data_IF_059468570232
#
_entry.id   IF_059468570232
#
_cell.length_a   1.000
_cell.length_b   1.000
_cell.length_c   1.000
_cell.angle_alpha   90.00
_cell.angle_beta   90.00
_cell.angle_gamma   90.00
#
_symmetry.space_group_name_H-M   'P 1'
#
loop_
_entity.id
_entity.type
_entity.pdbx_description
1 polymer ?
#
# COMPACT_ATOMS: atom_id res chain seq x y z
N UNK A 1 7.19 6.31 -33.57
CA UNK A 1 8.06 5.18 -33.85
C UNK A 1 9.61 6.37 -34.66
N UNK A 2 9.95 6.19 -34.22
CA UNK A 2 11.30 5.65 -32.78
C UNK A 2 11.44 6.41 -31.40
N UNK A 3 10.79 6.10 -30.36
CA UNK A 3 10.30 6.80 -29.01
C UNK A 3 11.21 5.74 -28.57
N UNK A 4 12.58 6.03 -28.98
CA UNK A 4 13.48 5.10 -28.37
C UNK A 4 14.59 5.32 -27.86
N UNK A 5 14.70 6.62 -27.60
CA UNK A 5 15.98 7.30 -27.02
C UNK A 5 15.27 7.98 -25.46
N UNK A 6 14.13 7.36 -24.56
CA UNK A 6 13.95 7.52 -23.63
C UNK A 6 13.60 6.51 -23.25
N UNK A 7 14.22 5.29 -23.11
CA UNK A 7 14.14 3.86 -23.06
C UNK A 7 14.76 3.71 -21.08
N UNK A 8 14.47 3.32 -20.65
CA UNK A 8 15.22 2.72 -18.95
C UNK A 8 16.69 2.84 -19.23
N UNK A 9 17.15 2.38 -20.60
CA UNK A 9 18.64 2.59 -20.68
C UNK A 9 19.29 3.94 -20.72
N UNK A 10 18.63 4.84 -20.91
CA UNK A 10 19.10 6.03 -21.12
C UNK A 10 18.78 7.49 -20.20
N UNK A 11 17.71 6.73 -19.26
CA UNK A 11 17.51 7.81 -17.93
C UNK A 11 18.55 8.26 -17.28
N UNK A 12 19.60 7.41 -17.04
CA UNK A 12 20.93 7.69 -16.64
C UNK A 12 21.62 8.75 -17.56
N UNK A 13 21.80 8.64 -18.51
CA UNK A 13 22.46 9.60 -19.29
C UNK A 13 21.68 10.80 -19.25
N UNK A 14 19.86 11.39 -19.45
CA UNK A 14 19.49 12.48 -19.29
C UNK A 14 20.20 13.25 -17.45
N UNK A 15 19.80 12.46 -16.67
CA UNK A 15 20.67 12.40 -15.34
C UNK A 15 22.09 13.22 -15.11
N UNK A 16 22.83 12.46 -16.49
CA UNK A 16 23.85 13.22 -16.60
C UNK A 16 24.10 14.95 -17.26
N UNK A 17 23.26 14.37 -18.15
CA UNK A 17 22.87 16.07 -18.84
C UNK A 17 22.78 16.67 -18.39
N UNK A 18 21.71 16.46 -17.41
CA UNK A 18 21.09 17.64 -16.22
C UNK A 18 22.27 18.25 -15.01
N UNK A 19 23.23 17.19 -14.74
CA UNK A 19 24.41 17.27 -14.17
C UNK A 19 25.16 18.37 -14.68
N UNK A 20 25.57 18.42 -15.75
CA UNK A 20 26.67 19.33 -16.70
C UNK A 20 26.00 19.93 -16.73
N UNK A 21 24.87 20.68 -17.21
CA UNK A 21 23.51 21.49 -17.64
C UNK A 21 23.86 22.69 -16.14
N UNK A 22 23.46 21.77 -14.56
CA UNK A 22 23.54 22.46 -13.65
C UNK A 22 24.77 23.26 -13.03
N UNK A 23 25.93 22.76 -13.82
CA UNK A 23 26.98 23.05 -13.29
C UNK A 23 27.81 24.33 -14.68
N UNK A 24 27.41 23.89 -15.75
CA UNK A 24 27.71 24.95 -16.79
C UNK A 24 26.43 24.57 -17.82
N UNK A 25 25.49 25.88 -17.71
CA UNK A 25 24.40 25.96 -18.64
C UNK A 25 24.92 25.87 -20.65
N UNK A 26 26.19 26.34 -20.52
CA UNK A 26 26.76 26.11 -21.92
C UNK A 26 27.37 24.57 -22.47
N UNK A 27 27.55 23.33 -21.40
CA UNK A 27 27.75 22.61 -21.76
C UNK A 27 27.21 21.32 -22.64
N UNK A 28 25.36 21.70 -22.62
CA UNK A 28 24.92 20.95 -23.39
C UNK A 28 24.58 22.05 -24.30
N UNK A 29 23.90 21.07 -25.58
CA UNK A 29 23.16 21.59 -26.89
C UNK A 29 22.07 22.58 -26.00
N UNK A 30 21.80 23.75 -27.34
CA UNK A 30 20.49 24.47 -26.96
C UNK A 30 19.40 24.36 -27.08
N UNK A 31 19.07 22.75 -27.10
CA UNK A 31 17.95 21.99 -27.29
C UNK A 31 17.91 21.58 -25.66
N UNK A 32 18.67 20.99 -24.89
CA UNK A 32 18.52 20.38 -23.69
C UNK A 32 18.61 21.95 -22.54
N UNK A 33 19.51 22.99 -23.41
CA UNK A 33 19.04 23.98 -22.28
C UNK A 33 17.56 24.67 -22.23
N UNK A 34 17.16 24.25 -23.31
CA UNK A 34 15.47 25.15 -23.45
C UNK A 34 14.39 23.78 -22.34
N UNK A 35 15.03 22.81 -22.52
CA UNK A 35 13.89 21.86 -22.19
C UNK A 35 14.49 21.68 -20.54
N UNK A 36 15.56 21.55 -20.17
CA UNK A 36 15.97 22.38 -18.49
C UNK A 36 15.18 23.41 -17.99
N UNK A 37 15.25 24.25 -18.50
CA UNK A 37 14.80 25.36 -18.45
C UNK A 37 13.21 25.56 -18.13
N UNK A 38 12.27 24.59 -19.14
CA UNK A 38 10.71 24.41 -18.92
C UNK A 38 10.63 23.61 -18.10
N UNK A 39 11.39 23.46 -17.14
CA UNK A 39 10.96 22.63 -16.01
C UNK A 39 10.62 23.53 -14.49
N UNK A 40 10.03 22.93 -13.56
CA UNK A 40 9.52 23.89 -12.77
C UNK A 40 10.27 23.26 -11.27
N UNK A 41 10.69 23.86 -10.36
CA UNK A 41 11.48 23.59 -9.36
C UNK A 41 11.01 22.17 -8.56
N UNK A 42 10.09 21.50 -9.00
CA UNK A 42 9.97 20.04 -8.18
C UNK A 42 9.92 19.04 -9.38
N UNK A 43 10.09 19.61 -10.43
CA UNK A 43 10.34 19.15 -11.98
C UNK A 43 12.17 18.43 -11.44
N UNK A 44 13.03 19.82 -11.02
CA UNK A 44 14.27 19.49 -10.89
C UNK A 44 14.74 18.69 -9.88
N UNK A 45 13.43 18.45 -8.78
CA UNK A 45 13.87 17.85 -7.65
C UNK A 45 14.01 16.58 -7.68
N UNK A 46 13.08 15.86 -9.08
CA UNK A 46 13.09 14.45 -9.53
C UNK A 46 14.32 14.14 -10.22
N UNK A 47 14.81 14.84 -10.98
CA UNK A 47 15.92 14.70 -11.58
C UNK A 47 17.36 14.81 -11.04
N UNK A 48 17.10 15.52 -9.46
CA UNK A 48 18.37 15.53 -8.63
C UNK A 48 18.19 14.16 -7.66
N UNK A 49 16.94 13.21 -7.63
CA UNK A 49 16.97 12.07 -6.53
C UNK A 49 17.49 11.18 -7.98
N UNK A 50 17.37 10.82 -9.19
CA UNK A 50 18.65 10.03 -9.75
C UNK A 50 19.88 10.01 -9.51
N UNK A 51 20.54 10.72 -8.96
CA UNK A 51 21.78 11.06 -8.71
C UNK A 51 22.04 9.71 -7.31
N UNK A 52 21.15 9.51 -6.21
CA UNK A 52 21.05 8.99 -5.23
C UNK A 52 21.98 10.06 -4.27
N UNK A 53 21.49 9.47 -3.35
CA UNK A 53 22.04 10.49 -1.72
C UNK A 53 23.90 11.17 -1.90
N UNK A 54 23.86 11.75 -1.30
CA UNK A 54 25.16 12.62 -2.07
C UNK A 54 26.40 11.84 -0.91
N UNK A 55 26.03 11.00 -0.22
CA UNK A 55 27.28 10.29 0.11
C UNK A 55 27.30 9.04 -0.13
N UNK A 56 26.48 8.79 -1.41
CA UNK A 56 26.76 7.21 -1.92
C UNK A 56 26.20 8.38 -3.67
N UNK A 57 27.10 8.98 -4.64
CA UNK A 57 27.73 9.21 -5.52
C UNK A 57 27.46 7.72 -6.27
N UNK A 58 26.81 7.43 -7.52
CA UNK A 58 26.78 6.16 -8.26
C UNK A 58 27.63 6.28 -9.62
N UNK A 59 28.73 5.38 -9.39
CA UNK A 59 29.57 5.93 -10.99
C UNK A 59 29.44 5.62 -12.07
N UNK A 60 28.43 6.49 -12.82
CA UNK A 60 28.14 6.45 -13.89
C UNK A 60 29.06 7.01 -14.54
N UNK A 61 30.07 6.85 -15.15
CA UNK A 61 30.94 7.89 -16.00
C UNK A 61 30.21 7.46 -17.82
N UNK A 62 29.11 7.71 -17.97
CA UNK A 62 28.43 7.20 -19.24
C UNK A 62 28.89 8.54 -20.50
N UNK A 63 28.82 9.85 -20.13
CA UNK A 63 29.72 10.37 -20.77
C UNK A 63 31.02 10.91 -21.34
N UNK A 64 31.66 10.48 -20.70
CA UNK A 64 33.50 10.52 -20.31
C UNK A 64 34.27 9.37 -21.26
N UNK A 65 33.72 8.69 -21.70
CA UNK A 65 34.52 7.19 -22.36
C UNK A 65 34.14 6.95 -23.99
N UNK A 66 33.03 7.28 -24.12
CA UNK A 66 32.21 6.72 -25.54
C UNK A 66 32.62 8.33 -26.40
N UNK A 67 33.68 7.56 -27.32
CA UNK A 67 34.03 8.48 -28.45
C UNK A 67 32.50 9.24 -29.78
N UNK A 68 32.79 10.64 -29.59
CA UNK A 68 31.65 10.92 -30.27
C UNK A 68 31.11 10.10 -31.60
N UNK A 69 31.34 9.30 -32.36
CA UNK A 69 31.57 8.89 -33.91
C UNK A 69 30.96 7.45 -33.57
N UNK A 70 30.09 7.30 -32.25
CA UNK A 70 29.29 6.02 -32.39
C UNK A 70 27.75 6.12 -32.14
N UNK A 71 26.97 6.39 -33.10
CA UNK A 71 25.43 6.37 -33.19
C UNK A 71 24.50 7.19 -32.97
N UNK A 72 24.96 8.09 -33.82
CA UNK A 72 23.77 9.32 -33.83
C UNK A 72 23.08 8.70 -35.22
N UNK A 73 22.52 8.03 -34.75
CA UNK A 73 21.20 7.36 -35.85
C UNK A 73 20.46 8.66 -35.98
N UNK A 74 20.24 9.16 -36.71
CA UNK A 74 19.65 10.51 -37.11
C UNK A 74 18.06 10.13 -37.77
N UNK A 75 17.34 10.14 -36.37
CA UNK A 75 15.58 10.03 -36.58
C UNK A 75 15.16 10.51 -37.20
N UNK A 76 14.65 11.09 -38.58
CA UNK A 76 13.82 12.12 -38.80
C UNK A 76 12.39 12.27 -38.52
N UNK A 77 11.98 13.20 -38.18
CA UNK A 77 10.86 13.43 -37.78
C UNK A 77 10.08 13.54 -36.22
N UNK A 78 10.63 14.02 -35.29
CA UNK A 78 10.43 13.76 -33.72
C UNK A 78 9.43 15.35 -33.30
N UNK A 79 8.52 15.03 -33.44
CA UNK A 79 7.62 16.25 -33.19
C UNK A 79 7.51 16.41 -31.49
N UNK A 80 8.32 17.60 -31.51
CA UNK A 80 8.64 18.20 -30.49
C UNK A 80 7.11 18.26 -28.88
N UNK A 81 6.32 18.52 -29.45
CA UNK A 81 5.13 18.76 -28.54
C UNK A 81 5.02 17.67 -28.00
N UNK A 82 4.82 16.31 -28.77
CA UNK A 82 4.17 14.88 -28.53
C UNK A 82 5.21 14.39 -27.33
N UNK A 83 6.50 14.50 -27.50
CA UNK A 83 7.30 14.39 -26.27
C UNK A 83 7.36 15.06 -24.80
N UNK A 84 7.06 16.29 -25.11
CA UNK A 84 6.52 17.05 -24.08
C UNK A 84 4.98 16.30 -23.39
N UNK A 85 4.29 16.27 -23.79
CA UNK A 85 3.03 15.59 -23.82
C UNK A 85 3.40 14.23 -22.82
N UNK A 86 3.89 13.61 -23.75
CA UNK A 86 3.80 12.07 -22.61
C UNK A 86 5.01 12.30 -21.36
N UNK A 87 5.76 13.25 -21.18
CA UNK A 87 6.65 13.42 -20.33
C UNK A 87 5.44 13.77 -18.91
N UNK A 88 4.76 15.03 -19.69
CA UNK A 88 4.29 15.87 -18.43
C UNK A 88 2.50 14.14 -17.86
N UNK A 89 2.43 13.59 -18.80
CA UNK A 89 0.93 12.73 -18.38
C UNK A 89 1.95 11.53 -17.83
N UNK A 90 3.01 11.32 -17.88
CA UNK A 90 3.89 10.19 -16.64
C UNK A 90 4.71 11.29 -15.64
N UNK A 91 4.37 12.62 -15.30
CA UNK A 91 4.53 13.12 -14.02
C UNK A 91 3.32 13.43 -13.48
N UNK A 92 2.36 13.52 -13.96
CA UNK A 92 1.06 13.69 -13.52
C UNK A 92 0.74 12.60 -13.03
N UNK A 93 0.80 11.02 -13.48
CA UNK A 93 0.39 9.84 -13.41
C UNK A 93 1.21 9.83 -11.87
N UNK A 94 2.61 9.70 -12.02
CA UNK A 94 3.25 9.65 -10.87
C UNK A 94 2.78 10.12 -9.54
N UNK A 95 2.42 11.55 -9.96
CA UNK A 95 1.85 12.34 -8.66
C UNK A 95 0.42 11.85 -8.25
N UNK A 96 0.07 11.73 -9.40
CA UNK A 96 -1.81 10.59 -8.60
C UNK A 96 -1.34 9.57 -7.73
N UNK A 97 -0.54 8.84 -8.51
CA UNK A 97 0.35 7.79 -7.20
C UNK A 97 0.71 7.79 -6.41
N UNK A 98 1.19 8.70 -5.72
CA UNK A 98 1.75 9.27 -4.64
C UNK A 98 0.90 10.04 -3.77
N UNK A 99 -0.27 10.41 -4.67
CA UNK A 99 -1.47 10.81 -3.73
C UNK A 99 -1.96 9.90 -3.24
N UNK A 100 -2.15 8.46 -3.95
CA UNK A 100 -3.17 7.55 -3.77
C UNK A 100 -1.91 6.62 -2.21
N UNK A 101 -0.75 6.90 -2.40
CA UNK A 101 -0.05 6.44 -1.23
C UNK A 101 -0.10 6.82 0.23
N UNK A 102 -0.43 8.55 0.01
CA UNK A 102 -0.78 9.18 1.11
C UNK A 102 -1.94 8.96 1.37
N UNK A 103 -3.24 9.31 0.72
CA UNK A 103 -4.13 9.58 1.39
C UNK A 103 -5.70 8.77 0.63
N UNK A 104 -4.79 7.64 0.39
CA UNK A 104 -5.99 6.70 -0.56
C UNK A 104 -7.01 5.80 0.29
N UNK A 105 -6.08 5.93 1.47
CA UNK A 105 -7.06 4.77 3.01
C UNK A 105 -8.34 5.79 2.94
N UNK A 106 -8.09 7.55 2.20
CA UNK A 106 -9.53 8.12 3.00
C UNK A 106 -10.74 7.77 2.11
N UNK A 107 -10.43 7.29 1.30
CA UNK A 107 -11.57 6.54 0.44
C UNK A 107 -12.24 5.08 0.21
N UNK A 108 -11.28 4.68 1.08
CA UNK A 108 -11.37 3.36 1.09
C UNK A 108 -13.18 2.77 2.36
N UNK A 109 -13.33 1.59 1.64
CA UNK A 109 -14.75 1.16 2.16
C UNK A 109 -14.52 0.41 3.27
N UNK A 110 -14.46 1.26 4.87
CA UNK A 110 -14.23 0.73 5.80
C UNK A 110 -15.21 0.61 6.68
N UNK A 111 -16.55 0.84 6.28
CA UNK A 111 -18.09 1.43 6.67
C UNK A 111 -18.43 -0.04 6.94
N UNK A 112 -18.79 -1.33 7.17
CA UNK A 112 -19.71 -2.30 7.06
C UNK A 112 -20.83 -1.38 7.25
N UNK A 113 -21.42 -0.90 7.79
CA UNK A 113 -23.10 -0.63 7.63
C UNK A 113 -23.64 0.96 7.30
N UNK A 114 -21.76 1.42 5.81
CA UNK A 114 -22.12 2.35 5.50
C UNK A 114 -23.38 4.01 5.04
N UNK A 115 -22.84 3.76 6.82
CA UNK A 115 -23.15 5.42 7.37
C UNK A 115 -22.77 6.38 7.28
N UNK A 116 -21.16 6.48 7.09
CA UNK A 116 -20.36 7.37 6.76
C UNK A 116 -20.35 7.82 5.55
N UNK A 117 -20.95 9.07 5.39
CA UNK A 117 -20.63 9.78 3.61
C UNK A 117 -18.89 9.44 2.82
N UNK A 118 -18.93 9.18 1.96
CA UNK A 118 -17.92 8.84 0.98
C UNK A 118 -17.95 10.68 0.78
N UNK A 119 -16.94 11.13 0.76
CA UNK A 119 -16.52 12.30 0.57
C UNK A 119 -15.71 12.71 -0.76
N UNK A 120 -16.01 13.45 -1.41
CA UNK A 120 -15.02 13.51 -2.97
C UNK A 120 -13.57 14.37 -2.62
N UNK A 121 -12.68 13.68 -2.90
CA UNK A 121 -11.11 14.12 -2.91
C UNK A 121 -10.36 14.30 -4.02
N UNK A 122 -10.29 15.69 -4.32
CA UNK A 122 -9.70 16.46 -5.60
C UNK A 122 -8.55 15.64 -5.85
N UNK A 123 -7.93 15.31 -4.84
CA UNK A 123 -6.09 14.77 -4.54
C UNK A 123 -6.38 13.18 -5.23
N UNK A 124 -7.16 12.47 -5.13
CA UNK A 124 -7.65 11.12 -6.08
C UNK A 124 -8.10 10.80 -6.82
N UNK A 125 -8.61 12.27 -7.60
CA UNK A 125 -8.90 12.48 -8.58
C UNK A 125 -8.47 12.81 -10.34
N UNK A 126 -7.87 12.07 -10.77
CA UNK A 126 -7.02 11.88 -11.87
C UNK A 126 -7.36 13.67 -12.99
N UNK A 127 -8.26 13.91 -12.87
CA UNK A 127 -8.87 15.47 -13.44
C UNK A 127 -7.92 16.62 -12.85
N UNK A 128 -8.14 16.19 -11.09
CA UNK A 128 -7.17 17.39 -10.91
C UNK A 128 -5.77 17.31 -11.14
N UNK A 129 -5.04 16.33 -11.77
CA UNK A 129 -3.53 16.51 -12.14
C UNK A 129 -3.58 16.90 -13.70
N UNK A 130 -4.82 17.48 -14.01
CA UNK A 130 -4.95 17.81 -16.00
C UNK A 130 -5.11 17.10 -16.99
N UNK A 131 -5.15 15.35 -16.13
CA UNK A 131 -5.46 14.65 -16.92
C UNK A 131 -7.26 14.25 -17.66
N UNK A 132 -8.17 13.93 -18.52
CA UNK A 132 -8.85 14.15 -18.99
C UNK A 132 -9.61 12.45 -19.59
N UNK A 133 -10.69 12.14 -19.70
CA UNK A 133 -11.51 11.30 -20.20
C UNK A 133 -10.70 10.43 -21.19
N UNK A 134 -10.37 11.19 -22.26
CA UNK A 134 -9.59 10.72 -23.67
C UNK A 134 -8.18 10.23 -23.28
N UNK A 135 -7.50 10.35 -22.03
CA UNK A 135 -6.47 9.90 -21.93
C UNK A 135 -5.98 8.43 -21.24
N UNK A 136 -7.50 8.13 -20.83
CA UNK A 136 -7.60 6.80 -20.12
C UNK A 136 -7.37 5.60 -20.68
N UNK A 137 -7.20 5.53 -22.29
CA UNK A 137 -6.22 4.86 -22.91
C UNK A 137 -5.22 4.77 -23.40
N UNK A 138 -4.58 5.87 -23.27
CA UNK A 138 -2.85 6.34 -23.35
C UNK A 138 -2.63 4.95 -22.30
N UNK A 139 -1.47 4.79 -22.93
CA UNK A 139 0.08 4.34 -22.33
C UNK A 139 0.58 5.35 -21.52
N UNK A 140 0.84 5.25 -20.47
CA UNK A 140 1.44 6.33 -19.35
C UNK A 140 2.89 5.30 -18.74
N UNK A 141 4.52 6.12 -18.86
CA UNK A 141 5.35 5.44 -18.36
C UNK A 141 5.10 5.53 -17.06
N UNK A 142 5.50 4.89 -16.02
CA UNK A 142 5.45 4.79 -14.96
C UNK A 142 6.54 4.08 -13.86
N UNK A 143 7.54 4.04 -14.71
CA UNK A 143 9.08 3.73 -13.78
C UNK A 143 9.19 2.47 -13.14
N UNK A 144 8.71 1.24 -13.54
CA UNK A 144 8.53 0.01 -12.69
C UNK A 144 7.18 0.20 -11.50
N UNK A 145 6.85 1.38 -11.48
CA UNK A 145 5.23 1.69 -10.12
C UNK A 145 4.58 0.17 -10.45
N UNK A 146 4.33 -0.51 -9.28
CA UNK A 146 3.20 -1.50 -9.40
C UNK A 146 4.45 -3.11 -10.50
N UNK A 147 5.71 -2.83 -10.71
CA UNK A 147 5.85 -3.95 -11.36
C UNK A 147 5.89 -4.19 -12.91
N UNK A 148 5.71 -2.46 -13.39
CA UNK A 148 4.69 -1.80 -14.81
C UNK A 148 5.94 -1.05 -14.86
N UNK A 149 6.19 -0.94 -16.31
CA UNK A 149 7.00 0.07 -17.14
C UNK A 149 6.37 1.14 -17.54
N UNK A 150 5.05 0.66 -18.37
CA UNK A 150 3.80 1.76 -18.52
C UNK A 150 2.80 0.82 -18.63
N UNK A 151 1.71 1.80 -18.40
CA UNK A 151 0.27 1.11 -18.69
C UNK A 151 -1.01 2.11 -18.95
N UNK A 152 -1.89 1.48 -19.31
CA UNK A 152 -3.09 2.70 -19.62
C UNK A 152 -3.37 3.01 -18.40
N UNK A 153 -3.91 4.63 -18.42
CA UNK A 153 -3.92 5.05 -17.31
C UNK A 153 -5.63 4.58 -16.52
N UNK A 154 -6.21 4.06 -17.11
CA UNK A 154 -7.31 3.20 -16.29
C UNK A 154 -6.97 2.17 -15.98
N UNK A 155 -6.02 1.13 -16.28
CA UNK A 155 -4.87 0.16 -15.52
C UNK A 155 -4.90 0.68 -14.08
N UNK A 156 -3.95 1.78 -14.22
CA UNK A 156 -3.29 2.42 -13.01
C UNK A 156 -4.27 2.94 -12.16
N UNK A 157 -4.85 3.79 -12.53
CA UNK A 157 -6.17 4.10 -11.61
C UNK A 157 -6.73 2.70 -10.78
N UNK A 158 -6.91 2.03 -12.00
CA UNK A 158 -7.79 0.63 -11.34
C UNK A 158 -7.15 0.16 -10.16
N UNK A 159 -5.61 0.06 -10.22
CA UNK A 159 -4.81 -0.98 -9.61
C UNK A 159 -4.73 -0.43 -8.11
N UNK A 160 -4.96 1.58 -8.14
CA UNK A 160 -4.21 1.92 -7.10
C UNK A 160 -5.52 1.83 -6.35
N UNK A 161 -7.24 1.72 -7.10
CA UNK A 161 -7.99 1.79 -6.04
C UNK A 161 -8.13 0.23 -5.31
N UNK A 162 -7.93 -0.94 -6.30
CA UNK A 162 -7.94 -1.83 -5.71
C UNK A 162 -6.88 -2.27 -4.59
N UNK A 163 -5.44 -1.14 -4.13
CA UNK A 163 -4.69 -1.86 -3.46
C UNK A 163 -5.08 -0.72 -2.41
N UNK A 164 -4.91 0.78 -2.33
CA UNK A 164 -5.42 1.75 -1.48
C UNK A 164 -6.55 1.83 -1.08
N UNK A 165 -7.86 2.06 -1.70
CA UNK A 165 -9.03 1.99 -1.41
C UNK A 165 -10.10 1.11 -1.58
N UNK A 166 -9.84 0.40 -1.87
CA UNK A 166 -10.56 -1.00 -1.25
C UNK A 166 -11.16 -1.36 0.13
N UNK A 167 -11.39 -2.91 0.74
CA UNK A 167 -11.88 -2.96 2.00
C UNK A 167 -10.39 -2.49 3.08
N UNK A 168 -9.51 -2.16 2.72
CA UNK A 168 -8.48 -2.23 3.34
C UNK A 168 -8.04 -0.63 3.21
N UNK A 169 -7.54 0.07 4.03
CA UNK A 169 -6.92 1.47 4.18
C UNK A 169 -5.59 1.72 5.07
N UNK A 170 -4.31 1.71 4.30
CA UNK A 170 -3.69 1.55 4.69
C UNK A 170 -2.72 3.10 4.64
N UNK A 171 -2.08 3.45 6.18
CA UNK A 171 -1.63 4.84 6.85
C UNK A 171 -0.69 4.19 6.21
N UNK A 172 0.86 4.25 6.22
CA UNK A 172 2.28 4.25 6.05
C UNK A 172 3.51 5.43 6.12
N UNK A 173 3.23 6.20 5.41
CA UNK A 173 4.18 7.17 5.07
C UNK A 173 4.70 8.25 5.72
N UNK A 174 4.12 8.22 7.02
CA UNK A 174 4.23 9.24 8.32
C UNK A 174 5.62 8.22 8.68
N UNK A 175 5.89 7.21 8.57
CA UNK A 175 7.15 6.45 8.89
C UNK A 175 8.25 7.13 8.45
N UNK A 176 9.00 7.54 9.32
CA UNK A 176 10.33 8.04 9.25
C UNK A 176 11.37 7.03 8.32
N UNK A 177 11.56 5.82 9.08
CA UNK A 177 12.50 4.75 7.83
C UNK A 177 12.07 5.01 6.57
N UNK A 178 13.14 5.27 5.61
CA UNK A 178 12.94 5.03 4.33
C UNK A 178 13.04 3.31 3.94
N UNK A 179 13.19 2.41 4.83
CA UNK A 179 13.55 1.09 4.32
C UNK A 179 12.13 0.28 4.81
N UNK A 180 11.83 0.87 6.30
CA UNK A 180 10.33 0.70 6.26
C UNK A 180 8.89 0.84 5.14
N UNK A 181 8.98 2.05 4.96
CA UNK A 181 8.19 2.48 3.57
C UNK A 181 8.33 1.62 2.66
N UNK A 182 9.12 1.53 1.91
CA UNK A 182 10.12 0.39 0.59
C UNK A 182 9.30 -0.65 0.96
N UNK A 183 9.16 -1.19 2.53
CA UNK A 183 9.14 -2.94 2.57
C UNK A 183 7.56 -2.49 2.67
N UNK A 184 6.87 -2.30 3.77
CA UNK A 184 5.60 -2.08 3.84
C UNK A 184 4.59 -1.87 1.65
N UNK A 185 5.36 -0.49 0.87
CA UNK A 185 4.94 -0.93 0.04
C UNK A 185 4.97 -1.91 -0.82
N UNK A 186 5.77 -2.49 -0.88
CA UNK A 186 6.61 -3.87 -1.54
C UNK A 186 5.84 -4.67 -1.47
N UNK A 187 5.38 -5.08 -0.42
CA UNK A 187 4.29 -5.98 0.24
C UNK A 187 3.09 -5.82 -0.11
N UNK A 188 2.30 -4.72 -0.25
CA UNK A 188 1.36 -4.06 -0.38
C UNK A 188 1.10 -4.05 -1.94
N UNK A 189 1.97 -3.79 -2.75
CA UNK A 189 1.45 -3.55 -4.23
C UNK A 189 1.92 -5.15 -4.56
N UNK A 190 2.30 -5.84 -4.37
CA UNK A 190 3.29 -7.25 -5.24
C UNK A 190 1.90 -7.66 -4.89
N UNK A 191 0.62 -7.98 -4.01
CA UNK A 191 -0.36 -8.75 -3.79
C UNK A 191 -1.83 -7.79 -4.33
N UNK A 192 -1.67 -6.38 -4.49
CA UNK A 192 -2.59 -5.11 -4.71
C UNK A 192 -3.26 -5.50 -3.39
N UNK A 193 -2.88 -5.43 -1.78
CA UNK A 193 -3.55 -5.81 -0.86
C UNK A 193 -4.54 -6.61 -0.73
N UNK A 194 -4.57 -7.45 -1.16
CA UNK A 194 -5.18 -8.96 -1.47
C UNK A 194 -4.55 -10.11 -1.60
N UNK A 195 -4.80 -10.64 -0.16
CA UNK A 195 -4.25 -11.83 -0.20
C UNK A 195 -5.01 -13.32 -0.51
N UNK A 196 -4.72 -14.19 -1.63
CA UNK A 196 -4.65 -14.81 -2.26
C UNK A 196 -5.66 -15.92 -1.43
N UNK A 197 -6.86 -16.64 -0.77
CA UNK A 197 -6.49 -18.19 0.31
C UNK A 197 -7.33 -19.32 -1.13
N UNK A 198 -6.59 -20.27 -0.63
CA UNK A 198 -6.76 -21.26 -0.66
C UNK A 198 -8.44 -21.87 -0.21
N UNK A 199 -9.27 -22.86 -0.90
CA UNK A 199 -10.31 -23.03 -0.95
C UNK A 199 -10.31 -23.34 0.39
N UNK A 200 -9.78 -24.71 1.17
CA UNK A 200 -9.34 -24.75 2.43
C UNK A 200 -8.98 -23.45 3.54
N UNK A 201 -8.42 -22.72 3.05
CA UNK A 201 -8.29 -21.43 4.14
C UNK A 201 -9.50 -20.88 4.29
N UNK A 202 -10.31 -20.59 3.16
CA UNK A 202 -11.51 -19.49 3.26
C UNK A 202 -12.58 -20.82 4.40
N UNK A 203 -12.61 -21.35 4.07
CA UNK A 203 -13.56 -22.20 4.68
C UNK A 203 -13.36 -22.57 6.27
N UNK A 204 -11.97 -22.72 6.87
CA UNK A 204 -11.61 -22.51 7.94
C UNK A 204 -11.84 -21.03 8.44
N UNK A 205 -11.71 -19.99 7.82
CA UNK A 205 -11.75 -18.19 8.00
C UNK A 205 -13.53 -18.72 8.39
N UNK A 206 -14.28 -18.91 7.45
CA UNK A 206 -15.71 -19.41 7.44
C UNK A 206 -16.33 -20.03 9.01
N UNK A 207 -15.50 -21.61 9.19
CA UNK A 207 -16.07 -22.18 10.19
C UNK A 207 -15.70 -21.54 11.37
N UNK A 208 -14.48 -20.63 11.64
CA UNK A 208 -14.03 -19.53 12.94
C UNK A 208 -15.20 -18.28 13.01
N UNK A 209 -15.22 -17.89 11.94
CA UNK A 209 -16.79 -16.71 11.65
C UNK A 209 -17.99 -17.69 12.73
N UNK A 210 -18.36 -18.46 11.91
CA UNK A 210 -19.33 -18.92 12.37
C UNK A 210 -19.90 -19.90 14.18
N UNK A 211 -18.55 -20.29 14.52
CA UNK A 211 -18.61 -20.35 15.93
C UNK A 211 -18.21 -19.44 16.78
N UNK A 212 -17.42 -18.58 16.35
CA UNK A 212 -17.61 -17.27 17.28
C UNK A 212 -18.93 -16.64 17.22
N UNK A 213 -19.91 -16.61 16.42
CA UNK A 213 -21.16 -16.16 16.34
C UNK A 213 -22.21 -16.99 17.23
N UNK A 214 -22.10 -18.25 16.82
CA UNK A 214 -22.62 -19.58 17.81
C UNK A 214 -22.71 -19.36 18.74
N UNK A 215 -21.39 -19.51 19.42
CA UNK A 215 -21.36 -19.26 20.83
C UNK A 215 -21.08 -18.03 21.41
N UNK A 216 -21.72 -16.83 20.84
CA UNK A 216 -22.22 -15.45 21.13
C UNK A 216 -23.52 -15.91 21.41
N UNK A 217 -24.40 -16.47 20.20
CA UNK A 217 -25.55 -16.56 20.00
C UNK A 217 -26.29 -17.50 21.23
N UNK A 218 -25.71 -18.71 21.83
CA UNK A 218 -25.54 -19.52 22.89
C UNK A 218 -25.57 -19.35 24.31
N UNK A 219 -24.58 -18.19 24.40
CA UNK A 219 -24.66 -16.97 25.80
C UNK A 219 -25.78 -16.48 26.25
N UNK A 220 -26.08 -15.84 25.19
CA UNK A 220 -27.36 -14.84 25.14
C UNK A 220 -28.76 -15.51 25.23
N UNK A 221 -28.59 -17.08 24.24
CA UNK A 221 -29.92 -17.63 24.56
C UNK A 221 -29.81 -18.48 26.41
N UNK A 222 -28.69 -18.99 26.59
CA UNK A 222 -28.53 -19.55 27.79
C UNK A 222 -28.42 -18.81 29.16
N UNK A 223 -28.17 -17.76 29.33
CA UNK A 223 -27.91 -16.30 30.30
C UNK A 223 -28.69 -15.50 30.37
N UNK A 224 -29.89 -15.24 30.23
CA UNK A 224 -30.81 -13.95 30.33
C UNK A 224 -30.42 -12.91 31.10
N UNK A 225 -30.20 -11.44 30.42
CA UNK A 225 -29.29 -10.76 31.03
C UNK A 225 -28.45 -10.65 32.12
N UNK A 226 -27.93 -11.66 31.93
CA UNK A 226 -25.92 -11.66 32.07
C UNK A 226 -25.42 -10.71 31.32
N UNK A 227 -24.35 -9.98 31.46
CA UNK A 227 -23.66 -9.24 31.16
C UNK A 227 -22.25 -10.14 30.53
N UNK A 228 -21.85 -9.80 29.37
CA UNK A 228 -20.98 -10.61 28.81
C UNK A 228 -19.94 -10.16 28.11
N UNK A 229 -20.45 -8.60 27.88
CA UNK A 229 -19.51 -8.23 26.19
C UNK A 229 -19.18 -8.72 25.73
N UNK A 230 -20.12 -9.26 24.37
CA UNK A 230 -20.29 -10.17 23.81
C UNK A 230 -19.72 -9.45 21.97
N UNK A 231 -18.47 -10.10 21.77
CA UNK A 231 -18.16 -9.49 20.06
C UNK A 231 -19.48 -9.42 18.63
N UNK A 232 -20.41 -9.77 19.02
CA UNK A 232 -21.39 -9.17 18.39
C UNK A 232 -21.28 -7.82 17.20
N UNK A 233 -20.81 -8.48 15.77
CA UNK A 233 -20.53 -7.30 14.73
C UNK A 233 -18.89 -7.62 14.73
N UNK A 234 -18.21 -7.70 15.34
CA UNK A 234 -16.49 -8.00 15.32
C UNK A 234 -16.17 -9.40 15.08
N UNK A 235 -16.90 -10.27 14.65
CA UNK A 235 -17.01 -11.53 15.00
C UNK A 235 -14.90 -11.96 14.09
N UNK A 236 -14.96 -10.75 13.38
CA UNK A 236 -14.24 -10.98 12.33
C UNK A 236 -12.64 -10.76 13.46
N UNK A 237 -12.31 -10.17 14.31
CA UNK A 237 -11.57 -10.55 15.05
C UNK A 237 -10.85 -11.62 15.46
N UNK A 238 -11.55 -12.96 15.38
CA UNK A 238 -10.88 -14.12 15.83
C UNK A 238 -10.57 -14.31 14.54
N UNK A 239 -10.83 -14.60 13.29
CA UNK A 239 -9.63 -15.46 12.40
C UNK A 239 -8.62 -14.51 12.23
N UNK A 240 -8.73 -12.67 12.33
CA UNK A 240 -7.77 -12.18 12.30
C UNK A 240 -6.87 -12.82 13.43
N UNK A 241 -7.24 -12.72 14.75
CA UNK A 241 -6.20 -12.99 15.46
C UNK A 241 -5.84 -14.51 15.41
N UNK A 242 -6.57 -15.57 15.04
CA UNK A 242 -5.63 -16.70 14.84
C UNK A 242 -4.78 -16.69 13.84
N UNK A 243 -4.86 -15.67 12.58
CA UNK A 243 -3.95 -15.63 11.42
C UNK A 243 -2.82 -15.09 12.35
N UNK A 244 -2.87 -14.04 13.24
CA UNK A 244 -1.20 -13.12 13.57
C UNK A 244 -0.70 -14.52 14.57
N UNK A 245 -1.31 -15.48 15.26
CA UNK A 245 -0.79 -16.85 16.30
C UNK A 245 -0.54 -17.59 14.89
N UNK A 246 -0.67 -17.72 13.93
CA UNK A 246 -0.35 -18.99 12.84
C UNK A 246 1.08 -17.59 12.30
N UNK A 247 1.23 -17.13 11.92
CA UNK A 247 2.40 -15.91 11.70
C UNK A 247 3.21 -16.39 12.55
N UNK A 248 2.68 -15.81 13.75
CA UNK A 248 4.25 -16.08 14.89
C UNK A 248 4.38 -17.34 14.78
N UNK A 249 3.78 -18.41 14.86
CA UNK A 249 4.37 -19.69 14.49
C UNK A 249 5.27 -20.70 13.32
N UNK A 250 5.10 -19.58 12.56
CA UNK A 250 6.30 -19.83 11.33
C UNK A 250 6.98 -18.87 11.41
N UNK A 251 6.81 -17.87 11.93
CA UNK A 251 8.01 -17.49 12.55
C UNK A 251 8.86 -17.83 13.35
N UNK A 252 8.66 -18.84 14.12
CA UNK A 252 9.31 -19.43 15.64
C UNK A 252 9.07 -19.20 17.07
N UNK A 253 8.14 -18.17 16.91
CA UNK A 253 7.61 -17.83 18.03
C UNK A 253 7.20 -18.06 19.04
N UNK A 254 7.78 -18.57 20.37
CA UNK A 254 7.56 -19.72 21.28
C UNK A 254 6.38 -18.97 22.21
N UNK A 255 5.72 -17.72 22.43
CA UNK A 255 5.13 -17.25 23.24
C UNK A 255 4.23 -16.45 23.25
N UNK A 256 3.19 -16.18 23.35
CA UNK A 256 2.70 -15.20 22.90
C UNK A 256 1.66 -14.65 23.82
N UNK A 257 1.60 -13.55 24.44
CA UNK A 257 0.86 -12.50 25.77
C UNK A 257 -0.67 -11.72 24.88
N UNK A 258 -1.26 -12.04 25.46
CA UNK A 258 -2.73 -11.42 24.29
C UNK A 258 -3.14 -10.86 25.81
N UNK A 259 -2.55 -9.30 25.59
CA UNK A 259 -4.16 -7.74 26.38
C UNK A 259 -5.20 -7.82 25.48
N UNK A 260 -6.23 -8.05 26.20
CA UNK A 260 -8.10 -7.38 25.89
C UNK A 260 -8.34 -6.86 26.43
N UNK A 261 -9.34 -5.46 26.30
CA UNK A 261 -10.52 -5.30 27.00
C UNK A 261 -11.58 -6.39 27.03
N UNK A 262 -12.69 -5.95 27.45
CA UNK A 262 -13.89 -6.79 28.36
C UNK A 262 -14.68 -7.46 26.66
N UNK A 263 -14.81 -6.66 25.45
CA UNK A 263 -15.22 -6.69 24.28
C UNK A 263 -14.88 -8.16 23.65
N UNK A 264 -15.23 -9.22 23.48
CA UNK A 264 -14.91 -10.68 23.20
C UNK A 264 -14.36 -11.51 23.69
N UNK A 265 -13.54 -11.23 25.12
CA UNK A 265 -13.07 -11.86 25.88
C UNK A 265 -13.26 -13.51 26.04
N UNK A 266 -14.61 -13.53 26.18
CA UNK A 266 -14.84 -14.69 26.38
C UNK A 266 -14.93 -15.95 24.57
N UNK A 267 -15.24 -15.23 23.99
CA UNK A 267 -14.85 -16.06 22.86
C UNK A 267 -13.30 -15.67 22.08
N UNK A 268 -12.73 -15.16 22.54
CA UNK A 268 -11.10 -15.51 22.27
C UNK A 268 -11.05 -16.13 23.34
N UNK A 269 -10.95 -16.55 24.60
CA UNK A 269 -10.51 -17.54 25.74
C UNK A 269 -10.90 -18.82 24.94
N UNK A 270 -12.36 -19.27 24.65
CA UNK A 270 -12.88 -20.39 24.06
C UNK A 270 -12.19 -20.98 22.67
N UNK A 271 -12.09 -20.07 22.01
CA UNK A 271 -12.04 -19.82 20.41
C UNK A 271 -10.41 -20.15 20.01
N UNK A 272 -9.53 -19.10 20.41
CA UNK A 272 -8.08 -18.73 20.34
C UNK A 272 -7.23 -19.33 21.60
N UNK A 273 -7.50 -19.30 22.80
CA UNK A 273 -6.88 -19.95 23.85
C UNK A 273 -7.67 -21.52 24.27
N UNK A 274 -8.31 -22.01 23.49
CA UNK A 274 -8.72 -23.10 23.98
C UNK A 274 -9.04 -23.39 25.39
N UNK A 275 -9.76 -22.76 26.34
CA UNK A 275 -10.29 -22.26 27.52
C UNK A 275 -11.64 -23.42 27.43
N UNK A 276 -11.86 -24.45 28.21
CA UNK A 276 -13.00 -25.48 28.07
C UNK A 276 -14.41 -24.90 28.12
N UNK A 277 -14.94 -24.71 27.56
CA UNK A 277 -16.36 -23.96 27.58
C UNK A 277 -17.36 -24.26 29.19
N UNK A 278 -16.92 -25.25 29.43
CA UNK A 278 -17.37 -26.10 30.77
C UNK A 278 -16.33 -25.21 31.91
N UNK A 279 -15.53 -24.44 31.89
CA UNK A 279 -15.03 -23.50 32.56
C UNK A 279 -15.72 -22.59 32.95
N UNK A 280 -15.87 -21.75 31.32
CA UNK A 280 -16.39 -20.70 31.33
C UNK A 280 -17.56 -20.74 31.68
N UNK A 281 -18.87 -21.96 31.42
CA UNK A 281 -20.01 -21.62 31.56
C UNK A 281 -20.55 -22.27 33.78
N UNK A 282 -19.59 -22.23 34.43
CA UNK A 282 -19.69 -22.56 35.34
C UNK A 282 -19.22 -21.28 36.15
N UNK A 283 -18.47 -20.34 35.26
CA UNK A 283 -18.37 -18.94 36.17
C UNK A 283 -19.65 -18.24 35.99
N UNK A 284 -20.71 -18.72 34.74
CA UNK A 284 -21.77 -17.72 34.76
C UNK A 284 -22.99 -18.66 35.92
N UNK A 285 -22.88 -19.69 36.29
CA UNK A 285 -23.61 -20.29 36.71
C UNK A 285 -23.65 -20.05 38.75
N UNK A 286 -22.48 -18.85 39.24
CA UNK A 286 -21.93 -18.94 39.76
C UNK A 286 -21.18 -20.10 40.71
N UNK A 287 -20.67 -20.43 40.22
CA UNK A 287 -19.85 -21.59 40.97
C UNK A 287 -18.54 -21.02 40.80
N UNK A 288 -17.88 -20.65 41.47
CA UNK A 288 -16.29 -20.69 41.94
C UNK A 288 -15.59 -22.10 42.10
N UNK A 289 -15.51 -22.53 40.64
CA UNK A 289 -14.58 -24.38 40.54
C UNK A 289 -12.77 -23.81 41.28
N UNK A 290 -12.76 -23.01 42.14
CA UNK A 290 -11.36 -23.20 42.19
C UNK A 290 -11.36 -23.20 43.87
N UNK A 291 -10.67 -23.78 44.90
CA UNK A 291 -10.86 -23.80 46.36
C UNK A 291 -9.81 -22.87 46.71
N UNK A 292 -9.08 -22.14 45.64
CA UNK A 292 -7.75 -21.34 45.78
C UNK A 292 -8.26 -19.93 45.73
N UNK A 293 -9.24 -19.63 44.72
CA UNK A 293 -10.16 -18.61 44.33
C UNK A 293 -10.70 -17.79 45.11
N UNK A 294 -10.32 -17.53 46.87
CA UNK A 294 -11.26 -17.28 48.01
C UNK A 294 -10.09 -15.96 48.25
N UNK A 295 -8.95 -15.39 48.00
CA UNK A 295 -8.64 -14.21 48.12
C UNK A 295 -8.90 -12.74 47.05
N UNK A 296 -9.98 -12.50 47.08
CA UNK A 296 -9.75 -10.98 47.11
C UNK A 296 -11.05 -10.75 45.74
N UNK A 297 -11.61 -9.57 46.04
CA UNK A 297 -12.48 -9.05 45.10
C UNK A 297 -12.60 -8.99 43.83
N UNK A 298 -12.40 -10.69 43.19
CA UNK A 298 -11.88 -10.60 41.37
C UNK A 298 -12.76 -9.74 40.47
N UNK A 299 -11.93 -10.12 39.48
CA UNK A 299 -12.39 -9.86 38.40
C UNK A 299 -11.83 -11.18 37.29
#
# INVERSE_FOLDING_TARGET
MNDNFLNSANAPYVAELFYKYSQDPNSVDSSWGSFFNSLNENDLSVLGDFRGPEWKKRPSNIIDEISFDKAIIPVPNIKVDSFRTSTLDSIRTLRLIRAYHINGHLTANLDPLNLSKKEYHPELDYKSYGLTDNDLDKEIFIDGSFGLESAPLNEIIKILIETYSSSIGVEFLYIQSPDQKQWIQERIEEVRNKTIFTHEGKKAIYNRLVESELFEQYLNKKFLGTKRYGIEGGESMIPGIEQIVKQACLAKVENIFIGTAHRGRLTLLSTVLGMPYKSILSKFQGYQNDPNEVMGSGD
#
